data_IF_788898146713
#
_entry.id   IF_788898146713
#
_cell.length_a   1.000
_cell.length_b   1.000
_cell.length_c   1.000
_cell.angle_alpha   90.00
_cell.angle_beta   90.00
_cell.angle_gamma   90.00
#
_symmetry.space_group_name_H-M   'P 1'
#
loop_
_entity.id
_entity.type
_entity.pdbx_description
1 polymer ?
#
# COMPACT_ATOMS: atom_id res chain seq x y z
N UNK A 1 4.26 11.07 -0.26
CA UNK A 1 3.91 9.26 -0.03
C UNK A 1 2.65 9.20 -0.04
N UNK A 2 1.84 8.16 -0.41
CA UNK A 2 0.36 7.57 0.10
C UNK A 2 0.23 6.62 1.20
N UNK A 3 -0.42 6.28 1.93
CA UNK A 3 -0.03 5.08 2.76
C UNK A 3 -1.82 5.02 2.50
N UNK A 4 -1.74 3.75 2.11
CA UNK A 4 -2.85 2.31 2.13
C UNK A 4 -3.34 2.00 3.83
N UNK A 5 -4.36 2.08 4.15
CA UNK A 5 -4.95 0.70 5.60
C UNK A 5 -5.55 0.32 5.26
N UNK A 6 -5.53 -1.40 5.23
CA UNK A 6 -6.12 -2.02 4.47
C UNK A 6 -7.88 -2.35 5.86
N UNK A 7 -8.53 -3.42 5.88
CA UNK A 7 -9.91 -3.76 6.36
C UNK A 7 -9.31 -4.05 7.60
N UNK A 8 -9.49 -3.30 8.57
CA UNK A 8 -9.17 -3.98 10.50
C UNK A 8 -9.60 -2.44 11.33
N UNK A 9 -9.59 -3.15 12.32
CA UNK A 9 -9.88 -1.67 13.42
C UNK A 9 -9.02 -1.00 13.04
N UNK A 10 -8.05 -0.35 12.64
CA UNK A 10 -7.33 0.57 12.64
C UNK A 10 -7.71 1.63 11.52
N UNK A 11 -8.62 1.04 10.00
CA UNK A 11 -8.71 1.85 9.02
C UNK A 11 -10.08 2.41 9.55
N UNK A 12 -11.34 1.70 10.46
CA UNK A 12 -12.60 2.31 10.88
C UNK A 12 -12.27 3.58 11.98
N UNK A 13 -10.84 3.48 12.63
CA UNK A 13 -10.09 4.55 13.92
C UNK A 13 -9.71 5.65 13.10
N UNK A 14 -9.13 5.74 12.00
CA UNK A 14 -8.64 6.79 11.20
C UNK A 14 -9.86 7.29 10.33
N UNK A 15 -10.86 6.80 10.12
CA UNK A 15 -12.24 7.42 9.97
C UNK A 15 -13.03 8.21 10.76
N UNK A 16 -12.62 7.48 11.59
CA UNK A 16 -13.70 8.53 13.18
C UNK A 16 -12.64 9.63 13.84
N UNK A 17 -11.23 9.25 13.82
CA UNK A 17 -10.55 9.95 14.32
C UNK A 17 -9.60 11.04 13.15
N UNK A 18 -9.13 10.88 12.14
CA UNK A 18 -8.02 11.57 11.52
C UNK A 18 -8.73 11.74 10.00
N UNK A 19 -9.83 12.57 10.25
CA UNK A 19 -10.71 12.37 8.62
C UNK A 19 -9.94 13.44 7.51
N UNK A 20 -8.89 14.44 8.34
CA UNK A 20 -8.64 15.36 7.68
C UNK A 20 -7.01 15.14 7.04
N UNK A 21 -6.58 13.72 7.40
CA UNK A 21 -6.20 13.36 6.28
C UNK A 21 -6.52 12.37 5.34
N UNK A 22 -7.68 11.61 5.49
CA UNK A 22 -8.25 10.83 4.49
C UNK A 22 -8.11 11.40 2.98
N UNK A 23 -7.97 10.94 2.11
CA UNK A 23 -7.59 10.82 0.44
C UNK A 23 -6.57 12.08 0.24
N UNK A 24 -5.96 12.87 0.94
CA UNK A 24 -4.62 13.30 0.57
C UNK A 24 -3.46 12.29 1.25
N UNK A 25 -3.36 11.90 2.06
CA UNK A 25 -2.25 11.21 2.62
C UNK A 25 -2.50 9.96 3.28
N UNK A 26 -3.62 9.47 3.63
CA UNK A 26 -4.07 8.16 3.68
C UNK A 26 -5.28 8.03 3.30
N UNK A 27 -5.33 6.66 2.63
CA UNK A 27 -6.44 5.64 2.32
C UNK A 27 -6.43 4.74 3.15
N UNK A 28 -7.68 4.94 4.25
CA UNK A 28 -8.33 3.64 4.91
C UNK A 28 -9.11 2.92 4.04
N UNK A 29 -9.46 1.76 4.31
CA UNK A 29 -10.93 0.76 3.64
C UNK A 29 -11.77 1.17 3.53
N UNK A 30 -12.93 1.55 2.54
CA UNK A 30 -12.63 0.94 1.31
C UNK A 30 -11.85 1.70 0.12
N UNK A 31 -11.31 2.69 0.52
CA UNK A 31 -10.42 3.74 -0.21
C UNK A 31 -8.85 3.21 -0.85
N UNK A 32 -8.58 2.27 -0.14
CA UNK A 32 -7.42 1.33 -0.22
C UNK A 32 -7.99 -0.13 -0.32
N UNK A 33 -8.19 -0.74 -1.13
CA UNK A 33 -8.57 -1.68 -1.61
C UNK A 33 -7.53 -2.91 -1.29
N UNK A 34 -7.48 -3.56 -0.41
CA UNK A 34 -6.44 -4.86 0.06
C UNK A 34 -7.18 -5.83 0.76
N UNK A 35 -7.96 -6.74 0.29
CA UNK A 35 -8.69 -7.65 0.79
C UNK A 35 -8.13 -8.87 -0.15
N UNK A 36 -6.66 -9.50 0.05
CA UNK A 36 -5.57 -10.47 -0.25
C UNK A 36 -6.68 -11.76 0.52
N UNK A 37 -7.30 -11.37 1.52
CA UNK A 37 -7.88 -13.09 2.10
C UNK A 37 -8.81 -13.47 1.18
N UNK A 38 -9.96 -12.35 -0.04
CA UNK A 38 -10.64 -13.10 -0.64
C UNK A 38 -10.34 -13.83 -1.75
N UNK A 39 -8.66 -13.52 -2.24
CA UNK A 39 -7.87 -14.03 -3.36
C UNK A 39 -7.51 -15.63 -2.86
N UNK A 40 -7.78 -16.02 -1.56
CA UNK A 40 -6.75 -17.17 -1.32
C UNK A 40 -7.88 -18.31 -1.37
N UNK A 41 -8.58 -18.48 -1.59
CA UNK A 41 -9.93 -19.29 -1.29
C UNK A 41 -9.33 -20.61 -2.60
N UNK A 42 -9.35 -20.14 -3.95
CA UNK A 42 -9.35 -20.99 -4.74
C UNK A 42 -8.62 -20.10 -5.91
N UNK A 43 -8.45 -20.95 -7.17
CA UNK A 43 -7.58 -20.77 -8.41
C UNK A 43 -8.77 -19.31 -9.20
N UNK A 44 -9.91 -19.47 -8.76
CA UNK A 44 -11.06 -18.33 -9.36
C UNK A 44 -11.55 -17.30 -8.48
N UNK A 45 -10.68 -17.26 -7.29
CA UNK A 45 -10.77 -16.47 -6.43
C UNK A 45 -10.72 -14.62 -7.08
N UNK A 46 -10.13 -14.41 -7.87
CA UNK A 46 -9.77 -13.23 -8.61
C UNK A 46 -10.80 -12.60 -9.08
N UNK A 47 -11.93 -13.80 -9.33
CA UNK A 47 -12.79 -13.25 -10.37
C UNK A 47 -13.69 -12.69 -9.28
N UNK A 48 -14.14 -12.74 -8.48
CA UNK A 48 -14.87 -12.78 -7.35
C UNK A 48 -14.53 -11.27 -6.84
N UNK A 49 -12.95 -11.30 -6.88
CA UNK A 49 -12.57 -10.24 -6.18
C UNK A 49 -12.69 -9.13 -7.17
N UNK A 50 -12.26 -8.99 -8.55
CA UNK A 50 -12.63 -7.83 -9.36
C UNK A 50 -14.31 -7.65 -9.67
N UNK A 51 -14.87 -8.10 -9.58
CA UNK A 51 -16.29 -8.08 -9.60
C UNK A 51 -17.08 -7.53 -8.69
N UNK A 52 -16.34 -7.45 -7.46
CA UNK A 52 -16.56 -6.73 -6.36
C UNK A 52 -15.93 -5.13 -6.45
N UNK A 53 -14.89 -5.04 -7.07
CA UNK A 53 -14.10 -3.86 -7.08
C UNK A 53 -15.22 -2.98 -8.27
N UNK A 54 -15.23 -3.87 -9.38
CA UNK A 54 -16.60 -3.55 -10.29
C UNK A 54 -17.71 -2.32 -9.44
N UNK A 55 -18.53 -2.93 -8.80
CA UNK A 55 -19.60 -3.00 -7.95
C UNK A 55 -19.23 -1.67 -7.15
N UNK A 56 -17.95 -1.31 -6.36
CA UNK A 56 -17.45 -0.28 -5.73
C UNK A 56 -15.69 0.54 -6.44
N UNK A 57 -16.20 0.54 -7.49
CA UNK A 57 -15.15 1.61 -8.54
C UNK A 57 -15.48 3.17 -8.30
N UNK A 58 -16.52 3.34 -7.30
CA UNK A 58 -16.68 4.80 -7.34
C UNK A 58 -16.09 5.39 -5.77
N UNK A 59 -16.19 4.36 -5.25
CA UNK A 59 -15.44 4.36 -3.67
C UNK A 59 -13.80 4.12 -3.67
N UNK A 60 -13.41 3.22 -4.44
CA UNK A 60 -12.31 2.60 -4.69
C UNK A 60 -11.26 3.08 -5.09
N UNK A 61 -9.76 3.90 -4.61
CA UNK A 61 -8.93 4.89 -5.23
C UNK A 61 -8.22 3.91 -5.73
N UNK A 62 -7.53 3.16 -4.78
CA UNK A 62 -6.51 2.14 -5.01
C UNK A 62 -6.86 0.77 -4.84
N UNK A 63 -6.29 -0.48 -5.25
CA UNK A 63 -6.60 -1.73 -4.87
C UNK A 63 -5.61 -2.41 -5.46
N UNK A 64 -5.54 -3.85 -4.62
CA UNK A 64 -4.34 -4.78 -4.73
C UNK A 64 -5.07 -5.64 -6.12
N UNK A 65 -3.80 -5.93 -7.18
CA UNK A 65 -3.94 -6.68 -7.92
C UNK A 65 -3.69 -8.29 -7.57
N UNK A 66 -4.52 -8.86 -8.25
CA UNK A 66 -4.23 -10.27 -7.86
C UNK A 66 -2.95 -10.54 -8.59
N UNK A 67 -2.50 -11.91 -7.59
CA UNK A 67 -1.56 -12.44 -7.69
C UNK A 67 -1.07 -13.10 -9.08
N UNK A 68 -0.10 -13.52 -9.64
CA UNK A 68 -0.53 -14.33 -10.75
C UNK A 68 -0.93 -14.33 -11.84
N UNK A 69 -1.88 -13.38 -12.09
CA UNK A 69 -3.07 -12.80 -13.28
C UNK A 69 -2.92 -12.01 -14.22
N UNK A 70 -1.89 -12.79 -15.53
CA UNK A 70 -2.15 -11.54 -16.63
C UNK A 70 -3.02 -11.23 -17.24
N UNK A 71 -3.42 -9.81 -17.32
CA UNK A 71 -4.59 -8.73 -17.59
C UNK A 71 -5.24 -10.08 -19.25
N UNK A 72 -4.55 -10.30 -19.50
CA UNK A 72 -4.71 -11.27 -21.41
C UNK A 72 -5.46 -12.52 -20.59
N UNK A 73 -5.77 -13.14 -19.41
CA UNK A 73 -5.98 -14.29 -18.85
C UNK A 73 -7.60 -13.95 -17.91
N UNK A 74 -7.89 -12.76 -17.58
CA UNK A 74 -8.47 -11.96 -17.03
C UNK A 74 -10.49 -12.29 -17.24
N UNK A 75 -11.30 -13.52 -17.13
CA UNK A 75 -12.44 -13.79 -16.94
C UNK A 75 -13.58 -12.59 -16.55
N UNK A 76 -12.78 -10.93 -16.42
CA UNK A 76 -13.36 -9.93 -16.03
C UNK A 76 -13.30 -9.30 -16.59
N UNK A 77 -14.29 -8.00 -17.21
CA UNK A 77 -14.55 -7.18 -17.80
C UNK A 77 -13.71 -6.10 -17.04
N UNK A 78 -12.06 -5.49 -17.64
CA UNK A 78 -11.50 -4.67 -16.52
C UNK A 78 -11.19 -3.25 -16.85
N UNK A 79 -12.14 -3.46 -18.31
CA UNK A 79 -12.15 -1.69 -18.88
C UNK A 79 -13.11 -1.06 -17.60
N UNK A 80 -13.93 -1.54 -16.65
CA UNK A 80 -14.62 -0.60 -15.92
C UNK A 80 -14.08 -0.24 -14.91
N UNK A 81 -12.71 -0.98 -14.43
CA UNK A 81 -11.85 -0.68 -13.05
C UNK A 81 -10.87 0.36 -13.41
N UNK A 82 -10.70 1.14 -15.24
CA UNK A 82 -10.23 2.12 -14.77
C UNK A 82 -10.07 3.30 -13.98
N UNK A 83 -11.13 3.54 -13.04
CA UNK A 83 -10.99 4.29 -11.81
C UNK A 83 -10.51 4.37 -11.34
N UNK A 84 -9.67 2.92 -10.68
CA UNK A 84 -8.74 2.76 -10.06
C UNK A 84 -7.65 2.27 -10.47
N UNK A 85 -6.57 2.82 -9.43
CA UNK A 85 -5.17 2.87 -9.29
C UNK A 85 -4.88 1.36 -8.97
N UNK A 86 -3.99 0.94 -9.90
CA UNK A 86 -3.66 -0.58 -9.35
C UNK A 86 -2.38 -1.18 -8.83
N UNK A 87 -2.18 -1.37 -7.51
CA UNK A 87 -0.69 -2.01 -7.29
C UNK A 87 -0.53 -3.74 -7.52
N UNK A 88 0.44 -4.02 -8.40
CA UNK A 88 0.51 -5.32 -8.83
C UNK A 88 1.76 -5.47 -7.71
N UNK A 89 1.30 -6.69 -6.86
CA UNK A 89 2.52 -6.93 -6.28
C UNK A 89 3.72 -7.96 -7.54
N UNK A 90 4.61 -7.56 -7.35
CA UNK A 90 6.03 -8.03 -7.77
C UNK A 90 6.78 -9.27 -6.95
N UNK A 91 6.41 -10.36 -7.57
CA UNK A 91 6.90 -11.93 -6.28
C UNK A 91 8.31 -12.29 -7.18
N UNK A 92 8.16 -12.13 -9.00
CA UNK A 92 9.53 -12.24 -9.27
C UNK A 92 9.96 -10.98 -10.39
N UNK A 93 10.96 -10.80 -10.80
CA UNK A 93 11.00 -9.47 -11.97
C UNK A 93 10.49 -10.30 -13.00
N UNK A 94 9.89 -10.79 -12.95
CA UNK A 94 9.06 -11.63 -14.66
C UNK A 94 7.95 -11.18 -14.19
N UNK A 95 6.94 -10.43 -13.00
CA UNK A 95 5.80 -10.25 -12.74
C UNK A 95 5.60 -8.35 -13.42
N UNK A 96 6.94 -8.19 -14.17
CA UNK A 96 7.25 -6.61 -14.42
C UNK A 96 6.12 -6.80 -15.53
N UNK A 97 6.18 -8.27 -16.29
CA UNK A 97 5.38 -8.27 -17.76
C UNK A 97 3.72 -8.23 -17.23
N UNK A 98 3.09 -8.35 -16.30
CA UNK A 98 1.45 -7.81 -15.77
C UNK A 98 1.40 -7.14 -15.47
N UNK A 99 2.19 -5.78 -14.84
CA UNK A 99 2.49 -4.62 -14.95
C UNK A 99 2.37 -3.73 -15.98
N UNK A 100 3.21 -4.68 -17.27
CA UNK A 100 3.33 -4.12 -18.57
C UNK A 100 1.98 -4.32 -19.41
N UNK A 101 1.60 -5.17 -19.38
CA UNK A 101 0.00 -5.40 -19.93
C UNK A 101 -1.25 -4.15 -19.17
N UNK A 102 -1.16 -4.47 -17.83
CA UNK A 102 -2.34 -3.41 -17.49
C UNK A 102 -1.59 -2.07 -17.84
N UNK A 103 -0.39 -1.01 -17.62
CA UNK A 103 -0.35 -0.07 -18.15
C UNK A 103 -0.75 0.26 -19.53
N UNK A 104 -0.14 -1.33 -20.79
CA UNK A 104 -0.64 -1.02 -22.33
C UNK A 104 -2.07 -0.81 -22.16
N UNK A 105 -2.44 -1.66 -21.53
CA UNK A 105 -4.60 -1.48 -21.59
C UNK A 105 -4.57 -0.30 -21.02
N UNK A 106 -4.04 0.35 -20.61
CA UNK A 106 -4.70 2.47 -20.19
C UNK A 106 -4.64 2.51 -18.73
N UNK A 107 -4.09 1.29 -17.73
CA UNK A 107 -4.33 1.37 -16.19
C UNK A 107 -3.05 2.43 -15.75
N UNK A 108 -3.25 3.42 -14.73
CA UNK A 108 -2.54 3.51 -13.16
C UNK A 108 -2.03 2.68 -12.78
N UNK A 109 -0.95 2.48 -12.13
CA UNK A 109 -0.60 1.23 -11.63
C UNK A 109 0.51 1.80 -10.69
N UNK A 110 1.00 0.94 -9.69
CA UNK A 110 2.32 0.79 -8.74
C UNK A 110 2.42 -0.03 -8.82
N UNK A 111 3.96 -0.61 -8.85
CA UNK A 111 5.07 -1.54 -8.81
C UNK A 111 5.05 -2.18 -7.51
N UNK A 112 4.15 -3.24 -6.46
CA UNK A 112 4.41 -3.02 -5.59
C UNK A 112 5.79 -4.14 -5.12
N UNK A 113 6.62 -3.66 -4.19
CA UNK A 113 7.44 -4.42 -3.08
C UNK A 113 7.11 -5.03 -2.34
N UNK A 114 7.20 -5.96 -2.01
CA UNK A 114 6.85 -6.54 -1.00
C UNK A 114 7.74 -7.05 -0.02
N UNK A 115 7.32 -6.40 1.41
CA UNK A 115 8.44 -6.31 2.73
C UNK A 115 8.86 -7.22 2.68
N UNK A 116 8.41 -8.51 3.18
CA UNK A 116 8.81 -9.61 3.72
C UNK A 116 9.77 -10.83 2.35
N UNK A 117 11.19 -10.69 2.67
CA UNK A 117 11.76 -11.26 1.75
C UNK A 117 10.90 -12.82 0.92
N UNK A 118 10.70 -13.61 1.89
CA UNK A 118 9.87 -15.11 1.28
C UNK A 118 8.55 -14.99 0.13
N UNK A 119 8.15 -13.64 0.05
CA UNK A 119 7.39 -13.01 -0.60
C UNK A 119 8.05 -13.06 -1.98
N UNK A 120 9.35 -12.70 -2.26
CA UNK A 120 9.98 -12.23 -3.50
C UNK A 120 11.23 -12.97 -3.66
N UNK A 121 11.45 -12.66 -4.85
CA UNK A 121 12.98 -13.55 -5.54
C UNK A 121 14.02 -12.78 -5.73
N UNK A 122 14.08 -11.14 -5.46
CA UNK A 122 15.20 -10.43 -5.99
C UNK A 122 15.19 -9.46 -4.67
N UNK A 123 16.41 -8.71 -4.74
CA UNK A 123 16.55 -7.80 -3.80
C UNK A 123 15.68 -6.06 -3.92
N UNK A 124 15.71 -5.54 -3.11
CA UNK A 124 15.36 -3.87 -3.06
C UNK A 124 15.88 -3.08 -4.48
N UNK A 125 17.91 -3.53 -4.15
CA UNK A 125 18.35 -2.90 -5.36
C UNK A 125 18.09 -3.50 -6.66
N UNK A 126 17.47 -4.48 -6.52
CA UNK A 126 16.62 -5.46 -7.99
C UNK A 126 15.79 -4.60 -8.24
N UNK A 127 15.13 -4.53 -7.45
CA UNK A 127 13.57 -3.47 -7.65
C UNK A 127 13.33 -2.34 -8.02
N UNK A 128 14.54 -1.49 -7.54
CA UNK A 128 14.49 -0.40 -7.71
C UNK A 128 15.47 0.02 -9.25
N UNK A 129 16.26 -1.28 -9.42
CA UNK A 129 16.84 -0.79 -10.88
C UNK A 129 15.98 -1.29 -12.01
N UNK A 130 15.00 -2.36 -11.63
CA UNK A 130 14.08 -3.04 -12.28
C UNK A 130 13.57 -1.92 -13.16
N UNK A 131 12.57 -1.42 -11.80
CA UNK A 131 10.81 0.00 -11.99
C UNK A 131 11.36 0.69 -11.99
N UNK A 132 11.17 1.62 -13.05
CA UNK A 132 11.18 2.70 -13.54
C UNK A 132 9.94 3.88 -12.99
N UNK A 133 8.38 3.14 -12.95
CA UNK A 133 7.33 3.94 -12.08
C UNK A 133 6.65 3.46 -11.14
N UNK A 134 5.73 4.21 -10.71
CA UNK A 134 5.27 4.81 -9.77
C UNK A 134 5.51 3.65 -8.72
N UNK A 135 6.14 3.54 -7.34
CA UNK A 135 6.52 2.34 -6.49
C UNK A 135 5.63 2.17 -5.22
N UNK A 136 5.50 1.01 -4.90
CA UNK A 136 4.39 0.92 -3.22
C UNK A 136 5.05 0.05 -2.55
N UNK A 137 5.24 0.16 -1.45
CA UNK A 137 5.86 -0.85 -0.32
C UNK A 137 4.66 -1.70 0.70
N UNK A 138 4.53 -2.47 -0.09
CA UNK A 138 3.42 -4.20 0.25
C UNK A 138 4.35 -4.31 1.94
N UNK A 139 3.13 -4.22 2.77
CA UNK A 139 3.23 -4.57 4.02
C UNK A 139 4.02 -3.66 4.91
N UNK A 140 4.37 -2.92 5.31
CA UNK A 140 5.11 -2.18 6.35
C UNK A 140 4.64 -2.65 7.93
N UNK A 141 5.67 -3.12 8.45
CA UNK A 141 4.91 -2.78 9.95
C UNK A 141 5.95 -2.69 11.13
N UNK A 142 7.05 -2.28 10.69
CA UNK A 142 8.23 -1.69 11.16
C UNK A 142 8.37 -0.29 10.62
N UNK A 143 9.12 0.74 12.18
CA UNK A 143 9.85 1.92 11.26
C UNK A 143 11.00 1.41 10.46
N UNK A 144 11.73 0.87 10.71
CA UNK A 144 12.99 0.04 9.52
C UNK A 144 11.88 0.06 8.55
N UNK A 145 11.24 -0.61 8.28
CA UNK A 145 10.77 -0.29 6.38
C UNK A 145 10.06 0.52 6.21
N UNK A 146 9.47 1.37 6.71
CA UNK A 146 8.98 3.05 6.35
C UNK A 146 9.77 3.55 6.65
N UNK A 147 11.33 3.61 7.18
CA UNK A 147 12.56 4.65 6.60
C UNK A 147 13.24 4.14 5.34
N UNK A 148 13.35 3.11 5.16
CA UNK A 148 13.37 2.28 4.15
C UNK A 148 12.39 2.64 3.19
N UNK A 149 11.58 2.68 2.76
CA UNK A 149 10.74 3.51 1.44
C UNK A 149 10.91 4.79 1.66
N UNK A 150 10.85 5.38 2.33
CA UNK A 150 11.20 7.05 2.52
C UNK A 150 12.29 7.36 1.48
N UNK A 151 13.20 6.96 2.31
CA UNK A 151 14.98 6.64 1.68
C UNK A 151 14.79 6.28 0.05
N UNK A 152 14.03 5.48 -0.20
CA UNK A 152 14.10 4.77 -1.48
C UNK A 152 13.11 5.99 -2.41
N UNK A 153 12.15 6.87 -2.07
CA UNK A 153 11.36 7.63 -2.52
C UNK A 153 10.18 6.61 -3.02
N UNK A 154 9.71 5.47 -2.48
CA UNK A 154 8.30 5.36 -2.94
C UNK A 154 7.41 6.12 -3.19
N UNK A 155 6.70 5.71 -3.75
CA UNK A 155 5.24 6.73 -4.11
C UNK A 155 4.32 6.43 -3.07
N UNK A 156 4.06 5.20 -2.30
CA UNK A 156 3.03 4.86 -1.88
C UNK A 156 3.34 3.85 -1.05
N UNK A 157 2.35 3.69 0.45
CA UNK A 157 2.97 1.78 0.97
C UNK A 157 1.74 1.98 1.82
N UNK A 158 1.50 0.38 2.03
CA UNK A 158 0.44 -0.15 2.85
C UNK A 158 1.14 -0.48 4.43
N UNK A 159 0.64 -0.39 5.18
CA UNK A 159 0.91 -0.20 6.53
C UNK A 159 0.10 -1.04 7.42
N UNK A 160 0.66 -1.94 8.66
CA UNK A 160 -0.37 -2.80 9.45
C UNK A 160 -0.06 -2.04 10.65
N UNK A 161 -1.17 -2.69 11.65
CA UNK A 161 -1.23 -2.02 13.01
C UNK A 161 0.29 -2.20 13.57
N UNK A 162 0.80 -2.97 13.38
CA UNK A 162 2.27 -3.23 14.37
C UNK A 162 2.92 -2.16 13.86
N UNK A 163 3.39 -1.48 12.99
CA UNK A 163 3.90 -0.11 13.09
C UNK A 163 3.77 1.13 14.55
N UNK A 164 2.67 0.91 14.99
CA UNK A 164 2.24 1.57 15.89
C UNK A 164 2.61 1.17 17.68
N UNK A 165 3.58 -0.09 17.55
CA UNK A 165 3.92 -0.71 18.81
C UNK A 165 2.60 -1.88 19.61
N UNK A 166 2.80 -2.06 20.75
CA UNK A 166 2.26 -3.18 21.09
C UNK A 166 0.62 -3.20 21.16
N UNK A 167 0.34 -4.54 21.35
CA UNK A 167 -0.85 -4.38 21.55
C UNK A 167 -1.75 -3.56 22.24
N UNK A 168 -1.16 -3.73 23.79
CA UNK A 168 -2.04 -2.17 24.70
C UNK A 168 -1.58 -1.10 24.01
N UNK A 169 -0.59 -0.63 23.52
CA UNK A 169 -0.37 0.67 22.86
C UNK A 169 -1.62 1.28 21.61
N UNK A 170 -2.32 -0.18 20.86
CA UNK A 170 -3.13 0.00 19.70
C UNK A 170 -4.51 0.01 20.60
N UNK A 171 -4.48 -0.58 21.90
CA UNK A 171 -5.93 -0.34 22.63
C UNK A 171 -5.94 1.13 23.05
N UNK A 172 -5.01 1.87 23.25
CA UNK A 172 -5.00 3.17 23.93
C UNK A 172 -5.36 3.89 22.90
N UNK A 173 -6.35 4.21 22.47
CA UNK A 173 -7.44 5.16 21.74
C UNK A 173 -6.26 6.80 21.83
N UNK A 174 -5.99 7.39 22.89
CA UNK A 174 -5.44 8.27 22.56
C UNK A 174 -4.31 8.37 22.45
N UNK A 175 -3.29 7.44 22.88
CA UNK A 175 -1.93 6.89 22.53
C UNK A 175 -1.73 6.55 20.75
N UNK A 176 -3.14 5.38 20.38
CA UNK A 176 -3.00 5.29 18.49
C UNK A 176 -3.30 6.85 18.22
N UNK A 177 -4.16 7.44 18.93
CA UNK A 177 -4.67 9.01 17.60
C UNK A 177 -3.28 9.48 17.83
N UNK A 178 -2.68 9.76 19.07
CA UNK A 178 -1.13 10.56 18.56
C UNK A 178 -0.02 10.17 17.99
N UNK A 179 0.24 8.97 18.25
CA UNK A 179 0.96 7.91 16.95
C UNK A 179 1.52 8.01 15.26
N UNK A 180 -0.79 8.21 15.33
CA UNK A 180 -1.04 7.72 14.03
C UNK A 180 -0.89 9.64 12.91
N UNK A 181 -1.42 10.56 14.33
CA UNK A 181 -0.94 11.72 13.67
C UNK A 181 -0.02 12.32 13.90
N UNK A 182 0.77 11.93 14.55
CA UNK A 182 2.57 12.64 14.38
C UNK A 182 3.17 11.50 12.83
N UNK A 183 2.65 9.94 12.82
CA UNK A 183 2.94 9.59 11.22
C UNK A 183 2.42 10.32 10.52
N UNK A 184 1.47 10.34 10.43
CA UNK A 184 0.80 11.06 8.78
C UNK A 184 1.16 12.31 8.59
N UNK A 185 1.70 13.16 9.61
CA UNK A 185 2.23 14.67 9.21
C UNK A 185 3.89 14.41 9.05
N UNK A 186 4.11 13.55 9.43
CA UNK A 186 5.15 13.02 8.94
C UNK A 186 5.36 12.69 7.39
N UNK A 187 4.49 11.90 7.09
CA UNK A 187 4.74 11.61 5.20
C UNK A 187 3.70 13.34 4.44
N UNK A 188 3.08 13.71 5.61
CA UNK A 188 2.70 15.00 4.08
C UNK A 188 3.94 15.70 4.30
N UNK A 189 4.76 15.75 4.88
CA UNK A 189 5.68 17.13 4.78
C UNK A 189 6.49 16.57 3.73
N UNK A 190 6.74 18.07 2.93
CA UNK A 190 7.19 17.70 1.23
C UNK A 190 8.76 17.56 1.57
N UNK A 191 9.24 16.33 1.29
CA UNK A 191 10.46 15.44 1.12
C UNK A 191 11.28 16.10 -0.14
N UNK A 192 11.75 17.70 -0.18
CA UNK A 192 12.72 18.03 -0.41
C UNK A 192 14.19 17.08 -0.13
N UNK A 193 14.65 16.85 -0.76
CA UNK A 193 16.41 15.83 -0.97
C UNK A 193 16.76 16.00 0.52
N UNK A 194 16.19 15.07 1.80
CA UNK A 194 16.93 14.94 2.66
C UNK A 194 18.25 14.59 3.11
N UNK A 195 19.01 15.49 2.69
CA UNK A 195 20.54 14.67 3.31
C UNK A 195 20.94 14.06 4.42
N UNK A 196 19.98 13.98 5.32
CA UNK A 196 20.68 13.03 6.87
C UNK A 196 19.70 12.79 7.37
N UNK A 197 20.07 11.86 7.85
CA UNK A 197 19.45 10.64 8.91
C UNK A 197 18.77 11.48 10.44
N UNK A 198 19.93 12.86 10.93
CA UNK A 198 19.27 12.80 11.74
C UNK A 198 18.22 14.10 12.06
N UNK A 199 17.56 14.46 10.64
CA UNK A 199 16.45 15.00 10.70
C UNK A 199 14.98 14.93 10.99
N UNK A 200 15.10 13.09 10.84
CA UNK A 200 14.13 12.21 11.74
C UNK A 200 13.49 12.23 13.06
N UNK A 201 14.75 12.93 13.73
CA UNK A 201 15.06 12.72 15.23
C UNK A 201 14.45 14.81 15.79
N UNK A 202 13.26 14.76 16.40
CA UNK A 202 12.63 15.62 17.12
C UNK A 202 11.64 14.78 17.71
N UNK A 203 11.63 13.19 17.73
CA UNK A 203 10.47 13.55 18.57
C UNK A 203 10.80 11.80 19.56
N UNK A 204 10.97 12.35 20.94
CA UNK A 204 11.02 11.63 21.85
C UNK A 204 9.61 9.97 21.98
N UNK A 205 9.42 9.47 20.88
CA UNK A 205 8.91 8.43 21.35
C UNK A 205 8.99 7.34 21.89
N UNK A 206 9.07 7.73 23.49
CA UNK A 206 9.41 7.17 24.50
C UNK A 206 9.66 5.66 24.26
N UNK A 207 10.67 4.87 24.78
CA UNK A 207 10.48 3.56 25.53
C UNK A 207 10.00 2.98 26.38
#
# INVERSE_FOLDING_TARGET
MIIGIGRGPLSYFVWKHLREFIGSVVLPYPLFYDAKRDLLTNKYAYINYLRKLQLRRKEVKIAVYPDYIPPNKVHVNLSLLKSIEFIVPIHSLEDLAIAAELEALGFNIYYGFASEPHYRSYTLNDFIRAVKGKKWYLGISTKREFQEALRVGFDGADITGFLFGKNEDRKNALKLRRMLTDFLKQVSKPQGRQSSILEFFPLNWGV
#
